data_IF_334717183740
#
_entry.id   IF_334717183740
#
_cell.length_a   1.000
_cell.length_b   1.000
_cell.length_c   1.000
_cell.angle_alpha   90.00
_cell.angle_beta   90.00
_cell.angle_gamma   90.00
#
_symmetry.space_group_name_H-M   'P 1'
#
loop_
_entity.id
_entity.type
_entity.pdbx_description
1 polymer ?
#
# COMPACT_ATOMS: atom_id res chain seq x y z
N UNK A 1 38.42 -2.95 -0.37
CA UNK A 1 36.76 -2.90 -0.41
C UNK A 1 35.91 -4.47 -0.33
N UNK A 2 35.47 -4.55 0.39
CA UNK A 2 34.57 -5.94 1.00
C UNK A 2 33.35 -5.88 0.35
N UNK A 3 34.14 -6.95 -0.08
CA UNK A 3 32.92 -8.33 -0.97
C UNK A 3 32.66 -8.72 0.39
N UNK A 4 31.00 -8.54 0.61
CA UNK A 4 30.42 -9.59 1.24
C UNK A 4 29.76 -8.52 2.32
N UNK A 5 28.20 -9.07 2.08
CA UNK A 5 27.00 -8.86 3.21
C UNK A 5 25.58 -8.82 2.35
N UNK A 6 26.03 -8.87 0.85
CA UNK A 6 24.98 -8.10 0.14
C UNK A 6 23.95 -9.36 -0.25
N UNK A 7 23.79 -11.02 -0.27
CA UNK A 7 22.79 -11.99 -0.43
C UNK A 7 21.80 -12.18 1.14
N UNK A 8 22.73 -12.16 2.12
CA UNK A 8 21.94 -12.23 2.68
C UNK A 8 20.86 -11.49 3.68
N UNK A 9 21.12 -9.96 3.36
CA UNK A 9 20.28 -9.19 3.44
C UNK A 9 19.08 -9.12 2.71
N UNK A 10 19.12 -9.66 1.88
CA UNK A 10 18.07 -9.82 0.40
C UNK A 10 16.67 -10.38 0.88
N UNK A 11 17.54 -12.00 1.35
CA UNK A 11 16.94 -13.07 1.76
C UNK A 11 16.31 -13.23 3.29
N UNK A 12 16.92 -11.83 4.00
CA UNK A 12 16.19 -11.96 5.36
C UNK A 12 15.17 -10.87 4.91
N UNK A 13 15.47 -10.08 4.11
CA UNK A 13 14.26 -8.94 3.93
C UNK A 13 13.19 -9.44 3.45
N UNK A 14 13.17 -9.90 2.46
CA UNK A 14 11.63 -11.19 1.26
C UNK A 14 10.98 -11.62 2.75
N UNK A 15 11.88 -12.40 3.73
CA UNK A 15 11.49 -13.60 4.54
C UNK A 15 10.91 -13.20 5.75
N UNK A 16 11.27 -11.95 6.00
CA UNK A 16 11.04 -10.99 6.97
C UNK A 16 9.27 -10.31 6.47
N UNK A 17 9.37 -10.13 5.46
CA UNK A 17 8.13 -9.31 5.42
C UNK A 17 7.11 -10.30 4.60
N UNK A 18 7.65 -11.54 4.00
CA UNK A 18 6.07 -12.40 4.21
C UNK A 18 5.65 -13.25 5.38
N UNK A 19 6.38 -13.27 6.37
CA UNK A 19 6.20 -13.31 7.87
C UNK A 19 4.95 -12.68 8.45
N UNK A 20 5.68 -11.54 8.07
CA UNK A 20 4.84 -10.25 8.65
C UNK A 20 3.53 -9.90 8.14
N UNK A 21 3.71 -9.52 6.47
CA UNK A 21 2.38 -10.18 5.93
C UNK A 21 1.25 -11.16 6.32
N UNK A 22 1.97 -12.24 6.63
CA UNK A 22 1.54 -13.25 7.31
C UNK A 22 0.61 -13.22 8.70
N UNK A 23 1.15 -12.83 9.66
CA UNK A 23 0.90 -11.78 10.54
C UNK A 23 0.05 -10.67 10.49
N UNK A 24 -0.14 -10.32 10.13
CA UNK A 24 -1.14 -9.22 9.25
C UNK A 24 -1.95 -9.82 9.03
N UNK A 25 -2.78 -10.69 8.14
CA UNK A 25 -3.21 -10.97 7.30
C UNK A 25 -4.08 -12.07 8.28
N UNK A 26 -3.10 -12.59 9.18
CA UNK A 26 -3.90 -13.76 10.55
C UNK A 26 -4.78 -12.76 11.61
N UNK A 27 -3.51 -11.44 12.54
CA UNK A 27 -4.09 -10.96 13.18
C UNK A 27 -5.57 -9.95 12.70
N UNK A 28 -5.72 -9.81 11.83
CA UNK A 28 -6.66 -9.09 10.90
C UNK A 28 -8.01 -9.73 10.83
N UNK A 29 -7.53 -11.07 10.65
CA UNK A 29 -9.02 -11.88 10.76
C UNK A 29 -9.58 -12.06 12.05
N UNK A 30 -9.05 -11.94 12.81
CA UNK A 30 -9.40 -11.92 14.40
C UNK A 30 -10.34 -10.87 14.59
N UNK A 31 -10.13 -9.75 13.63
CA UNK A 31 -10.82 -8.86 13.98
C UNK A 31 -12.30 -8.65 13.33
N UNK A 32 -12.05 -9.54 12.10
CA UNK A 32 -13.83 -9.88 11.78
C UNK A 32 -15.01 -9.57 12.52
N UNK A 33 -15.04 -10.41 13.66
CA UNK A 33 -16.59 -10.42 14.61
C UNK A 33 -16.42 -9.00 15.38
N UNK A 34 -15.52 -8.33 15.32
CA UNK A 34 -15.79 -7.15 15.70
C UNK A 34 -16.57 -5.96 14.93
N UNK A 35 -16.46 -6.25 13.86
CA UNK A 35 -17.48 -5.39 12.66
C UNK A 35 -18.74 -5.50 12.99
N UNK A 36 -19.11 -3.96 13.46
CA UNK A 36 -20.68 -4.07 13.19
C UNK A 36 -21.43 -3.58 12.48
N UNK A 37 -21.06 -2.81 11.44
CA UNK A 37 -21.60 -1.81 10.13
C UNK A 37 -21.10 -2.22 9.11
N UNK A 38 -22.15 -2.18 7.82
CA UNK A 38 -21.89 -2.92 6.84
C UNK A 38 -20.52 -2.09 5.62
N UNK A 39 -20.62 -0.94 6.25
CA UNK A 39 -19.30 -0.47 5.52
C UNK A 39 -17.76 -1.42 5.74
N UNK A 40 -17.81 -1.20 6.98
CA UNK A 40 -16.30 -2.07 7.80
C UNK A 40 -16.21 -3.25 7.19
N UNK A 41 -17.66 -3.89 6.96
CA UNK A 41 -16.71 -5.23 6.34
C UNK A 41 -16.60 -5.14 4.86
N UNK A 42 -16.87 -4.36 3.98
CA UNK A 42 -16.83 -4.09 2.71
C UNK A 42 -14.86 -3.11 3.17
N UNK A 43 -14.57 -2.36 3.66
CA UNK A 43 -13.77 -1.66 4.08
C UNK A 43 -12.57 -2.97 3.97
N UNK A 44 -12.78 -3.92 5.04
CA UNK A 44 -11.87 -5.19 5.61
C UNK A 44 -11.81 -5.45 4.32
N UNK A 45 -12.67 -6.39 3.65
CA UNK A 45 -12.31 -7.20 2.48
C UNK A 45 -11.46 -6.71 1.58
N UNK A 46 -12.12 -5.49 1.35
CA UNK A 46 -10.89 -4.08 0.25
C UNK A 46 -9.47 -4.48 0.66
N UNK A 47 -9.30 -3.94 2.07
CA UNK A 47 -7.85 -3.73 2.48
C UNK A 47 -7.02 -5.21 2.47
N UNK A 48 -8.02 -6.23 2.45
CA UNK A 48 -7.42 -7.54 2.26
C UNK A 48 -6.34 -7.74 1.30
N UNK A 49 -7.59 -7.40 -0.08
CA UNK A 49 -7.33 -7.59 -1.79
C UNK A 49 -6.20 -6.82 -1.55
N UNK A 50 -6.14 -5.58 -1.01
CA UNK A 50 -4.75 -4.38 -1.20
C UNK A 50 -3.71 -5.13 -0.38
N UNK A 51 -3.64 -5.96 0.64
CA UNK A 51 -2.77 -6.20 1.58
C UNK A 51 -2.16 -7.73 0.39
N UNK A 52 -2.80 -8.30 -0.46
CA UNK A 52 -2.50 -9.42 -1.00
C UNK A 52 -1.92 -8.90 -2.48
N UNK A 53 -2.59 -7.77 -2.66
CA UNK A 53 -1.88 -7.18 -4.43
C UNK A 53 -0.75 -6.33 -3.88
N UNK A 54 -0.26 -6.22 -2.62
CA UNK A 54 0.96 -5.72 -2.49
C UNK A 54 2.05 -6.38 -2.30
N UNK A 55 1.44 -7.93 -1.78
CA UNK A 55 2.28 -8.67 -1.88
C UNK A 55 2.68 -9.24 -2.45
N UNK A 56 1.63 -9.68 -4.08
CA UNK A 56 2.41 -9.96 -4.94
C UNK A 56 3.36 -8.67 -5.97
N UNK A 57 2.71 -7.76 -6.25
CA UNK A 57 4.05 -6.72 -6.18
C UNK A 57 5.21 -6.38 -5.74
N UNK A 58 5.17 -7.09 -4.46
CA UNK A 58 6.37 -6.52 -3.37
C UNK A 58 7.54 -7.62 -3.76
N UNK A 59 7.53 -8.80 -4.00
CA UNK A 59 8.21 -10.29 -4.02
C UNK A 59 9.29 -9.61 -5.84
N UNK A 60 8.34 -9.47 -6.57
CA UNK A 60 9.48 -9.28 -7.45
C UNK A 60 10.23 -7.63 -7.96
N UNK A 61 9.69 -7.10 -6.61
CA UNK A 61 10.13 -5.51 -6.52
C UNK A 61 11.31 -6.00 -5.48
N UNK A 62 11.29 -6.19 -4.66
CA UNK A 62 12.52 -6.40 -4.10
C UNK A 62 13.60 -7.13 -4.99
N UNK A 63 13.15 -8.59 -5.74
CA UNK A 63 14.19 -8.93 -6.22
C UNK A 63 15.37 -8.03 -6.95
N UNK A 64 14.07 -7.17 -7.58
CA UNK A 64 14.79 -6.32 -8.63
C UNK A 64 15.75 -4.95 -8.01
N UNK A 65 15.14 -4.11 -7.06
CA UNK A 65 15.74 -3.59 -6.25
C UNK A 65 15.89 -3.95 -4.73
N UNK A 66 16.73 -4.68 -4.61
CA UNK A 66 17.23 -5.17 -3.18
C UNK A 66 17.47 -3.73 -2.31
N UNK A 67 17.19 -4.05 -0.72
CA UNK A 67 17.50 -3.12 0.29
C UNK A 67 18.96 -2.76 0.24
N UNK A 68 19.44 -2.02 0.30
CA UNK A 68 21.00 -1.62 0.44
C UNK A 68 21.31 -0.92 1.78
N UNK A 69 20.10 -0.45 2.78
CA UNK A 69 20.88 0.62 3.83
C UNK A 69 19.34 -0.30 4.84
N UNK A 70 19.96 -0.27 6.31
CA UNK A 70 19.08 -0.58 7.18
C UNK A 70 17.83 0.36 6.95
N UNK A 71 17.60 1.80 7.03
CA UNK A 71 16.60 2.48 6.96
C UNK A 71 15.64 1.83 5.73
N UNK A 72 15.85 1.38 4.87
CA UNK A 72 15.37 0.45 3.66
C UNK A 72 14.46 -0.34 4.47
N UNK A 73 14.93 -1.45 5.50
CA UNK A 73 13.99 -2.01 6.47
C UNK A 73 13.29 -1.43 7.31
N UNK A 74 13.62 -0.48 8.14
CA UNK A 74 12.65 0.13 8.81
C UNK A 74 11.40 0.76 8.07
N UNK A 75 12.06 1.33 6.92
CA UNK A 75 10.65 1.90 5.88
C UNK A 75 9.87 0.22 5.52
N UNK A 76 10.24 -0.51 5.47
CA UNK A 76 9.68 -1.65 4.97
C UNK A 76 8.62 -1.77 6.68
N UNK A 77 9.48 -2.05 7.27
CA UNK A 77 8.68 -1.93 8.73
C UNK A 77 7.03 -1.06 8.87
N UNK A 78 7.39 0.23 8.72
CA UNK A 78 6.65 1.49 8.80
C UNK A 78 5.33 1.16 7.61
N UNK A 79 6.22 0.45 6.41
CA UNK A 79 5.08 0.24 5.34
C UNK A 79 3.98 -1.15 6.12
N UNK A 80 4.55 -2.19 6.57
CA UNK A 80 3.88 -3.11 7.01
C UNK A 80 2.78 -2.48 8.44
N UNK A 81 3.52 -1.90 9.24
CA UNK A 81 3.17 -1.18 10.84
C UNK A 81 1.64 -0.32 10.23
N UNK A 82 1.85 0.09 9.02
CA UNK A 82 0.67 1.17 8.21
C UNK A 82 -0.03 0.65 7.66
N UNK A 83 -0.01 -0.40 7.09
CA UNK A 83 -1.10 -1.48 6.59
C UNK A 83 -2.17 -2.47 7.99
N UNK A 84 -1.16 -3.05 8.76
CA UNK A 84 -1.86 -2.83 10.24
C UNK A 84 -2.41 -2.03 10.81
N UNK A 85 -1.98 -1.27 10.57
CA UNK A 85 -3.14 0.03 11.27
C UNK A 85 -4.45 0.25 10.48
N UNK A 86 -4.07 0.46 9.09
CA UNK A 86 -5.57 0.09 8.21
C UNK A 86 -6.08 -0.85 8.73
N UNK A 87 -6.08 -2.11 8.10
CA UNK A 87 -6.79 -3.25 9.30
C UNK A 87 -7.50 -2.93 10.26
N UNK A 88 -6.60 -2.38 11.14
CA UNK A 88 -7.49 -2.65 12.19
C UNK A 88 -8.40 -1.12 12.37
N UNK A 89 -8.07 0.14 12.11
CA UNK A 89 -9.00 0.95 11.59
C UNK A 89 -10.75 0.74 11.03
N UNK A 90 -10.58 -0.26 10.45
CA UNK A 90 -11.57 -0.73 9.99
C UNK A 90 -12.83 -1.22 11.21
N UNK A 91 -12.38 -1.34 12.14
CA UNK A 91 -13.35 -1.69 13.12
C UNK A 91 -13.16 -0.02 13.84
N UNK A 92 -12.99 1.12 13.61
CA UNK A 92 -13.29 2.48 14.09
C UNK A 92 -14.80 3.02 13.43
N UNK A 93 -15.31 3.33 14.87
CA UNK A 93 -16.72 4.09 14.55
C UNK A 93 -16.38 4.94 13.40
N UNK A 94 -15.42 5.50 13.12
CA UNK A 94 -15.17 6.90 12.19
C UNK A 94 -14.31 6.61 10.80
N UNK A 95 -15.01 6.41 9.80
CA UNK A 95 -14.15 6.00 8.79
C UNK A 95 -13.14 7.52 8.40
N UNK A 96 -12.97 8.55 8.85
CA UNK A 96 -12.09 9.62 8.81
C UNK A 96 -10.97 8.77 9.48
N UNK A 97 -10.86 7.93 10.48
CA UNK A 97 -9.79 7.10 10.75
C UNK A 97 -9.05 6.49 9.73
N UNK A 98 -10.15 5.52 9.04
CA UNK A 98 -9.48 4.54 7.60
C UNK A 98 -9.02 5.62 7.06
N UNK A 99 -9.45 6.34 6.34
CA UNK A 99 -9.10 7.19 5.35
C UNK A 99 -7.73 7.53 5.64
N UNK A 100 -7.59 8.30 7.28
CA UNK A 100 -5.96 9.24 7.66
C UNK A 100 -4.95 7.70 7.60
N UNK A 101 -5.49 6.47 7.97
CA UNK A 101 -4.49 5.13 7.72
C UNK A 101 -4.26 4.94 6.77
N UNK A 102 -5.18 4.95 5.47
CA UNK A 102 -4.76 4.89 4.24
C UNK A 102 -3.78 6.05 3.58
N UNK A 103 -3.81 7.34 4.34
CA UNK A 103 -3.12 8.17 3.78
C UNK A 103 -1.72 7.94 4.31
N UNK A 104 -1.05 7.58 5.69
CA UNK A 104 -0.58 7.53 6.21
C UNK A 104 0.59 6.15 5.67
N UNK A 105 -0.12 4.94 5.32
CA UNK A 105 0.64 3.91 3.84
C UNK A 105 1.02 4.18 3.09
N UNK A 106 -0.08 5.43 2.44
CA UNK A 106 0.19 5.47 0.90
C UNK A 106 1.58 6.67 0.74
N UNK A 107 1.68 7.64 1.99
CA UNK A 107 3.15 8.18 2.06
C UNK A 107 4.58 7.72 2.14
N UNK A 108 4.21 6.49 3.24
CA UNK A 108 5.28 5.44 3.46
C UNK A 108 5.26 4.54 1.84
N UNK A 109 4.68 4.27 1.15
CA UNK A 109 5.04 3.80 -0.27
C UNK A 109 5.50 4.72 -1.47
N UNK A 110 4.73 5.89 -1.14
CA UNK A 110 5.09 6.62 -2.18
C UNK A 110 7.43 6.87 -1.70
N UNK A 111 7.06 7.62 -0.54
CA UNK A 111 8.55 7.72 0.37
C UNK A 111 9.54 6.51 -0.12
N UNK A 112 8.85 5.14 -0.57
CA UNK A 112 9.63 3.82 -0.80
C UNK A 112 9.82 3.53 -1.93
N UNK A 113 9.17 4.48 -2.78
CA UNK A 113 9.08 4.46 -4.17
C UNK A 113 10.28 5.23 -4.92
N UNK A 114 10.01 6.57 -4.19
CA UNK A 114 11.19 7.66 -4.42
C UNK A 114 12.29 7.29 -4.38
N UNK A 115 12.52 6.30 -3.15
CA UNK A 115 13.86 5.96 -2.76
C UNK A 115 14.67 5.23 -3.66
N UNK A 116 13.98 4.06 -4.21
CA UNK A 116 14.14 3.27 -4.96
C UNK A 116 14.33 3.68 -6.59
N UNK A 117 13.62 5.06 -7.26
CA UNK A 117 14.03 5.83 -8.01
C UNK A 117 15.43 6.70 -8.06
N UNK A 118 15.54 7.01 -6.61
CA UNK A 118 17.08 7.69 -6.63
C UNK A 118 17.91 7.17 -6.42
N UNK A 119 18.21 5.94 -5.55
CA UNK A 119 19.40 4.65 -5.55
C UNK A 119 19.63 4.01 -6.59
N UNK A 120 18.46 3.52 -7.71
CA UNK A 120 18.77 2.62 -8.70
C UNK A 120 19.18 3.04 -9.99
N UNK A 121 18.30 4.22 -9.83
CA UNK A 121 18.43 5.26 -11.38
C UNK A 121 17.81 3.97 -12.48
N UNK A 122 16.44 3.89 -12.27
CA UNK A 122 15.99 2.89 -13.33
C UNK A 122 15.76 3.21 -14.77
N UNK A 123 16.18 2.42 -15.33
CA UNK A 123 16.35 2.90 -17.01
C UNK A 123 14.58 2.41 -17.81
N UNK A 124 14.58 2.86 -18.66
CA UNK A 124 13.28 2.62 -19.77
C UNK A 124 12.35 2.42 -19.08
N UNK A 125 11.71 1.21 -18.74
CA UNK A 125 10.35 0.08 -18.54
C UNK A 125 10.49 0.56 -17.14
N UNK A 126 11.74 0.36 -16.06
CA UNK A 126 11.53 0.19 -15.01
C UNK A 126 11.00 2.17 -14.13
N UNK A 127 11.42 2.75 -14.77
CA UNK A 127 11.11 4.54 -14.67
C UNK A 127 10.01 4.66 -15.00
N UNK A 128 8.90 4.35 -15.86
CA UNK A 128 7.79 4.40 -16.01
C UNK A 128 7.23 3.88 -15.47
N UNK A 129 7.30 2.81 -14.33
CA UNK A 129 6.66 1.76 -13.32
C UNK A 129 6.53 2.48 -12.57
N UNK A 130 7.84 2.78 -11.84
CA UNK A 130 7.94 4.00 -10.36
C UNK A 130 7.65 5.00 -10.92
N UNK A 131 7.58 5.67 -11.85
CA UNK A 131 6.74 6.83 -12.03
C UNK A 131 5.80 6.90 -12.09
N UNK A 132 4.93 5.43 -12.89
CA UNK A 132 3.55 5.40 -12.42
C UNK A 132 2.79 5.39 -11.37
N UNK A 133 3.48 4.18 -10.61
CA UNK A 133 2.76 4.57 -9.33
C UNK A 133 3.15 4.97 -8.00
N UNK A 134 4.22 5.77 -7.92
CA UNK A 134 4.38 7.57 -7.54
C UNK A 134 3.10 8.56 -7.82
N UNK A 135 2.90 8.69 -9.50
CA UNK A 135 1.88 9.38 -9.21
C UNK A 135 0.59 9.02 -8.97
N UNK A 136 0.16 7.72 -8.95
CA UNK A 136 -0.97 7.33 -8.74
C UNK A 136 -1.21 7.19 -7.54
N UNK A 137 -0.51 7.07 -6.71
CA UNK A 137 -0.46 6.95 -5.01
C UNK A 137 -0.50 8.32 -4.94
N UNK A 138 0.15 8.85 -5.01
CA UNK A 138 0.04 11.03 -5.09
C UNK A 138 -1.82 11.41 -5.37
N UNK A 139 -2.03 10.89 -6.20
CA UNK A 139 -3.60 11.31 -6.83
C UNK A 139 -4.35 10.40 -5.82
N UNK A 140 -4.06 9.03 -5.17
CA UNK A 140 -4.64 8.96 -4.14
C UNK A 140 -4.94 9.12 -3.04
N UNK A 141 -3.42 9.68 -2.16
CA UNK A 141 -3.68 10.59 -0.78
C UNK A 141 -4.27 11.65 -1.65
N UNK A 142 -4.20 12.22 -2.36
CA UNK A 142 -5.13 14.01 -2.51
C UNK A 142 -6.38 13.44 -2.45
N UNK A 143 -7.01 12.79 -3.03
CA UNK A 143 -8.34 12.25 -3.35
C UNK A 143 -8.91 11.82 -1.95
N UNK A 144 -8.40 10.86 -1.42
CA UNK A 144 -8.85 10.52 -0.23
C UNK A 144 -8.24 11.49 1.03
N UNK A 145 -7.65 12.48 1.23
CA UNK A 145 -7.47 13.51 1.27
C UNK A 145 -9.22 14.41 1.85
N UNK A 146 -9.36 14.73 0.26
CA UNK A 146 -10.26 14.94 -0.17
C UNK A 146 -12.02 14.55 0.62
N UNK A 147 -11.93 13.47 0.54
CA UNK A 147 -12.80 12.27 1.02
C UNK A 147 -13.00 12.66 2.93
N UNK A 148 -11.90 12.69 2.98
CA UNK A 148 -11.64 12.65 4.65
C UNK A 148 -12.06 14.16 4.93
N UNK A 149 -11.99 15.17 4.45
CA UNK A 149 -12.31 16.80 4.66
C UNK A 149 -13.62 16.50 4.61
N UNK A 150 -14.77 15.92 3.32
CA UNK A 150 -15.85 16.07 3.02
C UNK A 150 -16.65 15.15 4.53
N UNK A 151 -16.06 13.74 4.56
CA UNK A 151 -16.77 13.31 6.10
C UNK A 151 -16.82 14.14 7.19
N UNK A 152 -15.96 14.36 7.42
CA UNK A 152 -15.42 15.71 8.43
C UNK A 152 -16.60 17.06 8.66
N UNK A 153 -16.32 17.78 7.54
CA UNK A 153 -17.66 18.67 7.43
C UNK A 153 -19.21 18.40 6.81
N UNK A 154 -19.31 17.30 6.04
CA UNK A 154 -20.41 16.95 5.66
C UNK A 154 -20.77 15.17 6.39
N UNK A 155 -21.96 15.52 7.14
CA UNK A 155 -22.65 13.92 7.34
C UNK A 155 -23.07 12.92 6.51
N UNK A 156 -21.94 12.91 5.23
CA UNK A 156 -22.12 11.75 4.00
C UNK A 156 -22.08 10.18 4.82
N UNK A 157 -23.08 9.65 4.05
CA UNK A 157 -23.18 8.01 4.41
C UNK A 157 -21.64 7.12 4.03
N UNK A 158 -21.31 6.59 5.19
CA UNK A 158 -19.72 5.93 4.89
C UNK A 158 -19.85 5.11 3.65
N UNK A 159 -20.58 4.54 3.37
CA UNK A 159 -21.27 3.43 2.04
C UNK A 159 -20.61 4.28 1.42
N UNK A 160 -21.30 5.24 0.77
CA UNK A 160 -21.28 5.92 -0.07
C UNK A 160 -19.47 6.42 -0.58
N UNK A 161 -19.14 6.68 0.73
CA UNK A 161 -17.66 7.17 0.58
C UNK A 161 -16.67 6.04 0.82
N UNK A 162 -17.37 4.82 1.08
CA UNK A 162 -16.04 3.57 0.87
C UNK A 162 -16.12 3.01 -0.72
N UNK A 163 -17.07 3.33 -1.37
CA UNK A 163 -17.68 2.84 -2.80
C UNK A 163 -16.85 3.33 -3.35
N UNK A 164 -16.83 5.15 -3.59
CA UNK A 164 -16.30 6.01 -4.06
C UNK A 164 -14.43 5.63 -3.70
N UNK A 165 -14.05 5.59 -2.54
CA UNK A 165 -12.46 4.96 -2.45
C UNK A 165 -12.39 3.84 -3.16
N UNK A 166 -13.01 3.27 -2.85
CA UNK A 166 -12.94 1.74 -3.90
C UNK A 166 -13.00 1.99 -5.40
N UNK A 167 -13.72 2.42 -5.82
CA UNK A 167 -13.91 3.18 -7.23
C UNK A 167 -12.59 3.61 -8.17
N UNK A 168 -12.04 4.22 -7.05
CA UNK A 168 -11.13 5.52 -7.15
C UNK A 168 -9.54 4.49 -7.61
N UNK A 169 -9.26 3.73 -6.29
CA UNK A 169 -8.32 2.88 -5.94
C UNK A 169 -8.35 1.75 -7.43
N UNK A 170 -9.63 1.13 -7.79
CA UNK A 170 -9.63 0.80 -8.99
C UNK A 170 -8.61 1.17 -10.47
N UNK A 171 -9.48 2.38 -10.09
CA UNK A 171 -9.22 3.01 -11.25
C UNK A 171 -7.53 3.49 -11.39
N UNK A 172 -6.93 3.54 -10.57
CA UNK A 172 -5.38 4.06 -10.42
C UNK A 172 -5.13 2.98 -10.56
N UNK A 173 -5.17 1.74 -10.33
CA UNK A 173 -4.63 0.61 -10.48
C UNK A 173 -4.98 0.15 -12.12
N UNK A 174 -5.79 0.21 -12.85
CA UNK A 174 -5.51 0.14 -14.32
C UNK A 174 -5.22 0.78 -15.20
N UNK A 175 -5.54 2.49 -14.50
CA UNK A 175 -4.55 3.35 -15.54
C UNK A 175 -3.40 3.20 -14.70
N UNK A 176 -2.48 2.95 -13.90
CA UNK A 176 -1.15 2.76 -13.44
C UNK A 176 -0.66 1.79 -14.00
N UNK A 177 -1.25 0.24 -14.87
CA UNK A 177 -1.19 -0.82 -15.64
C UNK A 177 -1.04 -0.43 -16.93
N UNK A 178 -1.95 0.52 -17.80
CA UNK A 178 -2.11 1.00 -18.58
C UNK A 178 -0.76 1.58 -18.76
N UNK A 179 -0.83 2.67 -18.05
CA UNK A 179 0.52 3.55 -18.25
C UNK A 179 2.44 2.67 -18.51
N UNK A 180 2.46 1.65 -17.36
CA UNK A 180 3.73 1.13 -17.69
C UNK A 180 3.78 -0.06 -18.43
N UNK A 181 2.21 -0.48 -19.07
CA UNK A 181 1.91 -1.26 -20.22
C UNK A 181 1.98 -2.89 -20.24
N UNK A 182 1.71 -3.39 -18.41
CA UNK A 182 1.46 -4.83 -17.99
C UNK A 182 0.24 -5.64 -18.16
N UNK A 183 -0.81 -4.76 -19.01
CA UNK A 183 -1.68 -5.52 -19.45
C UNK A 183 -1.78 -5.41 -21.09
N UNK A 184 -1.60 -5.97 -21.73
CA UNK A 184 -2.04 -5.98 -23.25
C UNK A 184 -1.88 -4.91 -24.44
N UNK A 185 -0.60 -4.74 -24.63
CA UNK A 185 -0.18 -4.21 -25.92
C UNK A 185 0.98 -4.43 -26.20
N UNK A 186 1.51 -6.21 -26.56
CA UNK A 186 2.49 -6.44 -27.13
C UNK A 186 2.08 -7.05 -28.73
#
# INVERSE_FOLDING_TARGET
>A
MKKGNKPVLKDFSLKFIDVMLGIVLGLGFQWWPDLIEPWQYIAFIFVYINLVDYWIDYSPTIKKFPLKREVDVLLHTFIIFSMFYLVFTTQSESITTFLFAFIIYRVFDVTWIWRMSSEYNPNNYDKRFLSSWNLFDWIEIAFTATLAILVYFLSVNYLLIIMLFILLRITTRIMASLRYKAVYFS
#
